data_IF_778292999682
#
_entry.id   IF_778292999682
#
_cell.length_a   1.000
_cell.length_b   1.000
_cell.length_c   1.000
_cell.angle_alpha   90.00
_cell.angle_beta   90.00
_cell.angle_gamma   90.00
#
_symmetry.space_group_name_H-M   'P 1'
#
loop_
_entity.id
_entity.type
_entity.pdbx_description
1 polymer ?
#
# COMPACT_ATOMS: atom_id res chain seq x y z
N UNK A 1 39.54 -57.17 10.79
CA UNK A 1 38.61 -56.36 11.26
C UNK A 1 37.67 -56.38 9.40
N UNK A 2 36.38 -56.72 9.46
CA UNK A 2 36.32 -56.76 8.02
C UNK A 2 34.90 -55.72 8.20
N UNK A 3 35.49 -54.21 7.65
CA UNK A 3 34.19 -53.86 7.66
C UNK A 3 33.00 -54.10 6.67
N UNK A 4 32.14 -54.97 6.61
CA UNK A 4 30.91 -54.77 6.22
C UNK A 4 29.88 -53.99 5.33
N UNK A 5 30.71 -53.41 4.30
CA UNK A 5 29.74 -52.06 3.54
C UNK A 5 28.52 -52.67 2.65
N UNK A 6 27.53 -52.16 3.83
CA UNK A 6 26.49 -52.52 4.19
C UNK A 6 26.00 -51.63 2.93
N UNK A 7 25.39 -52.07 1.47
CA UNK A 7 24.93 -51.58 0.20
C UNK A 7 23.26 -51.53 0.47
N UNK A 8 22.61 -50.23 0.93
CA UNK A 8 21.79 -50.16 1.20
C UNK A 8 21.07 -50.02 -0.15
N UNK A 9 20.04 -51.17 -0.73
CA UNK A 9 19.04 -50.86 -2.02
C UNK A 9 18.55 -49.56 -1.99
N UNK A 10 19.08 -48.70 -3.36
CA UNK A 10 18.47 -47.53 -3.32
C UNK A 10 16.78 -47.74 -3.14
N UNK A 11 16.24 -48.59 -3.59
CA UNK A 11 14.71 -48.71 -3.58
C UNK A 11 14.04 -49.04 -1.89
N UNK A 12 14.67 -49.31 -0.75
CA UNK A 12 14.42 -49.34 0.20
C UNK A 12 14.65 -47.75 1.01
N UNK A 13 15.72 -47.38 0.38
CA UNK A 13 16.37 -45.89 1.04
C UNK A 13 14.76 -44.87 0.18
N UNK A 14 14.26 -44.86 -1.19
CA UNK A 14 13.19 -44.23 -1.84
C UNK A 14 11.77 -44.77 -0.90
N UNK A 15 11.52 -45.74 -0.25
CA UNK A 15 10.34 -46.22 0.82
C UNK A 15 10.46 -45.30 2.13
N UNK A 16 11.89 -45.69 2.74
CA UNK A 16 12.54 -45.03 3.90
C UNK A 16 11.72 -43.72 3.67
N UNK A 17 12.40 -42.63 3.38
CA UNK A 17 12.21 -41.51 2.96
C UNK A 17 10.70 -40.98 2.75
N UNK A 18 9.94 -41.82 2.17
CA UNK A 18 8.37 -41.44 1.40
C UNK A 18 7.91 -41.78 3.20
N UNK A 19 8.11 -43.15 3.25
CA UNK A 19 7.32 -43.19 4.69
C UNK A 19 7.37 -42.19 5.81
N UNK A 20 8.57 -41.39 5.97
CA UNK A 20 9.25 -40.42 7.03
C UNK A 20 8.22 -39.15 6.45
N UNK A 21 8.28 -38.88 5.14
CA UNK A 21 7.34 -37.95 4.49
C UNK A 21 5.90 -37.97 4.89
N UNK A 22 5.66 -39.08 4.77
CA UNK A 22 4.16 -39.04 5.27
C UNK A 22 3.37 -39.11 6.28
N UNK A 23 4.61 -39.66 7.72
CA UNK A 23 4.38 -39.00 8.71
C UNK A 23 4.53 -37.85 9.40
N UNK A 24 5.69 -37.46 8.34
CA UNK A 24 5.59 -35.93 8.82
C UNK A 24 4.43 -35.34 8.41
N UNK A 25 4.00 -35.34 6.90
CA UNK A 25 3.20 -34.79 6.54
C UNK A 25 1.69 -35.03 7.55
N UNK A 26 1.45 -36.35 7.98
CA UNK A 26 0.18 -36.46 8.89
C UNK A 26 0.13 -35.33 10.79
N UNK A 27 1.25 -35.82 10.97
CA UNK A 27 1.78 -35.16 11.99
C UNK A 27 1.52 -33.84 12.07
N UNK A 28 1.58 -33.05 11.06
CA UNK A 28 1.60 -31.41 10.33
C UNK A 28 0.00 -31.38 10.28
N UNK A 29 -0.01 -32.09 9.87
CA UNK A 29 -2.01 -32.09 9.31
C UNK A 29 -2.62 -32.37 10.80
N UNK A 30 -2.15 -33.42 11.76
CA UNK A 30 -3.11 -33.47 13.04
C UNK A 30 -2.55 -32.23 13.84
N UNK A 31 -1.67 -31.51 13.71
CA UNK A 31 -0.92 -30.54 14.56
C UNK A 31 -2.03 -29.29 14.06
N UNK A 32 -2.07 -28.89 13.09
CA UNK A 32 -2.57 -28.02 11.95
C UNK A 32 -4.41 -28.22 12.40
N UNK A 33 -4.90 -29.34 12.53
CA UNK A 33 -6.20 -29.80 13.02
C UNK A 33 -6.49 -29.92 14.26
N UNK A 34 -5.77 -29.99 15.23
CA UNK A 34 -6.07 -30.30 17.06
C UNK A 34 -5.17 -29.14 17.35
N UNK A 35 -4.03 -28.52 17.32
CA UNK A 35 -3.27 -26.99 17.61
C UNK A 35 -3.09 -26.14 16.87
N UNK A 36 -3.85 -25.76 16.32
CA UNK A 36 -3.85 -24.41 15.20
C UNK A 36 -3.48 -23.51 15.92
N UNK A 37 -4.05 -23.06 17.29
CA UNK A 37 -3.20 -22.40 17.64
C UNK A 37 -1.39 -21.91 18.21
N UNK A 38 -1.08 -23.44 18.45
CA UNK A 38 0.33 -23.17 18.40
C UNK A 38 0.66 -23.37 16.87
N UNK A 39 0.03 -24.09 16.24
CA UNK A 39 1.02 -23.52 14.82
C UNK A 39 1.05 -22.00 14.14
N UNK A 40 -0.14 -21.22 14.44
CA UNK A 40 0.02 -19.88 14.59
C UNK A 40 0.36 -18.77 15.48
N UNK A 41 1.10 -19.71 16.34
CA UNK A 41 1.76 -19.00 17.44
C UNK A 41 3.47 -19.15 16.81
N UNK A 42 3.78 -20.25 16.05
CA UNK A 42 5.19 -20.15 15.69
C UNK A 42 5.15 -19.40 14.51
N UNK A 43 4.42 -19.37 13.70
CA UNK A 43 4.16 -18.58 12.24
C UNK A 43 4.01 -17.38 13.21
N UNK A 44 3.36 -16.25 14.27
CA UNK A 44 3.93 -15.40 14.50
C UNK A 44 5.27 -15.17 15.31
N UNK A 45 5.64 -15.95 15.61
CA UNK A 45 7.37 -16.17 16.43
C UNK A 45 8.18 -15.94 14.98
N UNK A 46 7.69 -16.75 13.51
CA UNK A 46 8.77 -16.14 12.49
C UNK A 46 8.56 -15.20 12.20
N UNK A 47 7.54 -14.68 11.89
CA UNK A 47 7.44 -13.16 11.44
C UNK A 47 7.71 -11.98 11.94
N UNK A 48 7.62 -11.95 13.54
CA UNK A 48 8.28 -11.33 14.55
C UNK A 48 9.84 -11.31 14.35
N UNK A 49 10.39 -12.81 14.20
CA UNK A 49 11.69 -12.61 14.17
C UNK A 49 12.38 -11.74 12.51
N UNK A 50 11.51 -12.44 11.65
CA UNK A 50 11.99 -11.48 10.25
C UNK A 50 11.01 -10.08 10.22
N UNK A 51 10.48 -9.16 10.83
CA UNK A 51 9.64 -7.80 10.99
C UNK A 51 10.82 -7.25 10.76
N UNK A 52 12.66 -6.73 11.08
CA UNK A 52 12.89 -6.26 10.46
C UNK A 52 13.77 -6.21 9.24
N UNK A 53 13.55 -7.19 8.45
CA UNK A 53 13.74 -7.77 7.54
C UNK A 53 12.65 -7.25 6.52
N UNK A 54 11.28 -7.59 6.66
CA UNK A 54 10.19 -7.25 6.26
C UNK A 54 10.07 -5.26 5.89
N UNK A 55 10.43 -4.62 7.19
CA UNK A 55 10.49 -3.31 7.33
C UNK A 55 11.54 -3.37 6.42
N UNK A 56 12.63 -3.42 6.45
CA UNK A 56 13.84 -3.44 5.18
C UNK A 56 13.23 -3.36 3.82
N UNK A 57 12.69 -4.36 3.56
CA UNK A 57 12.29 -4.81 2.14
C UNK A 57 11.50 -3.50 1.89
N UNK A 58 10.03 -2.98 2.54
CA UNK A 58 9.11 -2.52 2.32
C UNK A 58 9.80 -0.78 2.24
N UNK A 59 10.56 -0.45 2.98
CA UNK A 59 11.79 0.43 2.75
C UNK A 59 12.05 0.97 1.27
N UNK A 60 13.01 -0.33 1.50
CA UNK A 60 13.91 -0.40 0.02
C UNK A 60 12.47 -0.13 -0.73
N UNK A 61 11.49 -0.98 -0.91
CA UNK A 61 10.90 -1.19 -1.73
C UNK A 61 10.11 0.20 -2.03
N UNK A 62 9.59 1.06 -1.22
CA UNK A 62 9.25 2.63 -1.31
C UNK A 62 10.39 3.15 -1.96
N UNK A 63 11.55 3.41 -1.70
CA UNK A 63 12.38 4.02 -1.84
C UNK A 63 13.07 3.53 -3.13
N UNK A 64 13.02 2.72 -3.63
CA UNK A 64 13.68 2.55 -5.46
C UNK A 64 13.42 3.55 -6.24
N UNK A 65 12.01 3.86 -6.64
CA UNK A 65 11.78 5.15 -7.70
C UNK A 65 13.12 6.04 -7.42
N UNK A 66 12.69 6.45 -6.32
CA UNK A 66 14.13 7.87 -5.62
C UNK A 66 15.04 7.34 -6.00
N UNK A 67 15.28 6.48 -5.56
CA UNK A 67 17.04 5.62 -5.51
C UNK A 67 17.65 5.34 -7.49
N UNK A 68 16.46 5.02 -8.45
CA UNK A 68 16.31 4.96 -9.27
C UNK A 68 16.81 6.44 -10.57
N UNK A 69 15.74 7.48 -9.92
CA UNK A 69 15.68 8.85 -10.44
C UNK A 69 17.04 9.17 -10.16
N UNK A 70 17.70 9.52 -9.00
CA UNK A 70 18.48 10.03 -8.33
C UNK A 70 20.19 9.05 -9.35
N UNK A 71 20.11 7.76 -9.11
CA UNK A 71 21.23 6.67 -10.01
C UNK A 71 21.24 7.80 -11.53
N UNK A 72 20.25 7.80 -11.98
CA UNK A 72 20.26 8.45 -13.62
C UNK A 72 20.46 9.75 -13.71
N UNK A 73 20.29 10.83 -12.84
CA UNK A 73 20.62 11.92 -12.52
C UNK A 73 22.56 12.27 -12.56
N UNK A 74 22.87 11.21 -11.06
CA UNK A 74 24.13 11.22 -10.93
C UNK A 74 25.15 10.50 -12.06
N UNK A 75 24.41 9.92 -12.70
CA UNK A 75 25.37 9.19 -14.04
C UNK A 75 25.59 10.12 -14.78
N UNK A 76 24.18 10.38 -15.22
CA UNK A 76 24.10 11.77 -16.77
C UNK A 76 24.87 12.85 -16.00
N UNK A 77 24.89 13.22 -15.02
CA UNK A 77 25.63 14.62 -14.48
C UNK A 77 26.97 14.25 -14.36
N UNK A 78 27.23 13.37 -13.32
CA UNK A 78 28.99 13.48 -12.53
C UNK A 78 29.65 12.54 -13.22
N UNK A 79 29.24 11.09 -13.73
CA UNK A 79 29.58 9.99 -14.24
C UNK A 79 29.78 9.81 -15.66
N UNK A 80 29.13 10.98 -16.24
CA UNK A 80 29.13 10.94 -17.63
C UNK A 80 30.69 10.54 -18.13
N UNK A 81 32.05 10.67 -18.16
CA UNK A 81 32.98 11.25 -18.83
C UNK A 81 34.22 10.00 -17.95
N UNK A 82 33.21 9.31 -17.10
CA UNK A 82 34.01 8.16 -16.24
C UNK A 82 34.87 7.27 -16.97
N UNK A 83 36.21 7.00 -16.30
CA UNK A 83 37.36 5.98 -17.24
C UNK A 83 36.99 4.95 -16.87
N UNK A 84 36.09 4.32 -15.81
CA UNK A 84 35.58 3.25 -15.25
C UNK A 84 34.44 3.29 -15.11
N UNK A 85 33.23 2.88 -15.90
CA UNK A 85 32.04 2.87 -16.20
C UNK A 85 31.34 1.87 -15.07
N UNK A 86 31.96 0.84 -14.69
CA UNK A 86 31.38 -0.12 -14.04
C UNK A 86 31.62 0.40 -12.25
N UNK A 87 32.79 1.05 -12.19
CA UNK A 87 33.33 1.47 -10.58
C UNK A 87 31.96 2.44 -10.21
N UNK A 88 32.10 3.61 -11.29
CA UNK A 88 31.04 5.07 -11.48
C UNK A 88 29.80 4.59 -11.51
N UNK A 89 28.92 3.65 -11.99
CA UNK A 89 27.70 2.91 -11.46
C UNK A 89 27.41 2.89 -9.98
N UNK A 90 28.65 1.91 -9.35
CA UNK A 90 29.20 1.32 -7.96
C UNK A 90 29.01 2.48 -6.97
N UNK A 91 29.40 3.54 -7.38
CA UNK A 91 29.46 5.07 -6.50
C UNK A 91 28.09 5.79 -6.81
N UNK A 92 27.84 5.54 -7.74
CA UNK A 92 26.36 6.63 -7.99
C UNK A 92 25.03 5.49 -7.00
N UNK A 93 25.49 4.23 -7.07
CA UNK A 93 24.40 3.97 -6.79
C UNK A 93 24.21 3.93 -4.83
N UNK A 94 25.58 4.19 -4.69
CA UNK A 94 26.07 4.07 -3.12
C UNK A 94 25.47 5.52 -2.84
N UNK A 95 26.39 6.64 -3.53
CA UNK A 95 25.72 7.75 -2.90
C UNK A 95 23.86 8.27 -3.25
N UNK A 96 23.09 7.40 -4.29
CA UNK A 96 21.74 7.64 -4.73
C UNK A 96 20.83 7.23 -2.87
N UNK A 97 21.39 5.84 -2.95
CA UNK A 97 21.26 4.92 -1.77
C UNK A 97 21.23 5.57 -0.47
N UNK A 98 22.23 6.28 -0.20
CA UNK A 98 22.60 6.85 1.09
C UNK A 98 21.82 8.28 1.14
N UNK A 99 21.58 9.19 -0.14
CA UNK A 99 21.13 10.01 -0.27
C UNK A 99 19.44 10.06 -0.24
N UNK A 100 19.09 8.72 -0.64
CA UNK A 100 16.99 8.61 -0.25
C UNK A 100 17.21 8.58 0.71
N UNK A 101 18.21 7.29 1.73
CA UNK A 101 17.81 7.45 3.05
C UNK A 101 17.93 9.18 3.52
N UNK A 102 18.52 9.48 3.30
CA UNK A 102 19.23 10.74 3.98
C UNK A 102 17.61 11.70 4.32
N UNK A 103 17.44 12.19 2.71
CA UNK A 103 16.49 12.66 2.38
C UNK A 103 14.83 11.73 2.95
N UNK A 104 14.57 10.27 2.89
CA UNK A 104 13.55 10.21 3.79
C UNK A 104 13.60 10.33 5.70
N UNK A 105 14.47 9.86 6.26
CA UNK A 105 15.05 10.86 7.29
C UNK A 105 14.71 12.36 7.79
N UNK A 106 15.24 12.94 6.80
CA UNK A 106 15.10 14.36 7.13
C UNK A 106 13.33 14.56 7.00
N UNK A 107 12.90 13.71 5.51
CA UNK A 107 11.42 14.43 6.08
C UNK A 107 10.71 14.20 7.13
N UNK A 108 10.82 12.69 7.43
CA UNK A 108 10.18 12.03 8.60
C UNK A 108 10.65 12.93 9.92
N UNK A 109 11.88 13.03 10.34
CA UNK A 109 12.54 13.98 11.50
C UNK A 109 12.01 15.51 11.12
N UNK A 110 11.92 16.00 10.13
CA UNK A 110 11.36 17.41 10.04
C UNK A 110 9.70 17.18 10.20
N UNK A 111 9.05 16.15 9.77
CA UNK A 111 7.05 16.34 10.03
C UNK A 111 6.94 15.78 11.02
N UNK A 112 7.74 14.98 12.24
CA UNK A 112 7.79 15.06 13.34
C UNK A 112 8.24 16.10 14.14
N UNK A 113 8.37 16.61 13.90
CA UNK A 113 9.63 18.25 14.67
C UNK A 113 8.46 18.86 14.62
N UNK A 114 8.00 19.42 13.18
CA UNK A 114 6.67 20.15 13.28
C UNK A 114 5.68 19.25 13.50
N UNK A 115 4.76 18.46 13.41
CA UNK A 115 3.46 17.78 13.48
C UNK A 115 3.23 17.37 15.37
N UNK A 116 3.77 16.99 15.75
CA UNK A 116 4.18 16.26 17.35
C UNK A 116 3.82 17.27 18.59
N UNK A 117 4.76 18.80 18.42
CA UNK A 117 4.13 19.40 19.03
C UNK A 117 2.97 20.45 19.26
N UNK A 118 2.36 20.45 17.92
CA UNK A 118 1.44 20.58 17.53
C UNK A 118 -0.22 19.74 17.69
N UNK A 119 0.22 18.53 17.29
CA UNK A 119 -0.58 17.70 17.84
C UNK A 119 -0.90 17.66 19.40
N UNK A 120 -0.13 16.81 20.19
CA UNK A 120 -0.02 17.21 21.25
C UNK A 120 -0.83 18.80 22.26
N UNK A 121 -0.27 19.99 21.66
CA UNK A 121 -0.94 21.07 22.07
C UNK A 121 -2.33 21.35 21.66
N UNK A 122 -2.40 20.96 20.33
CA UNK A 122 -4.05 20.77 19.99
C UNK A 122 -4.91 19.84 21.20
N UNK A 123 -4.56 18.31 21.05
CA UNK A 123 -5.14 17.87 21.84
C UNK A 123 -4.93 18.08 23.67
N UNK A 124 -4.34 18.60 23.95
CA UNK A 124 -4.20 18.87 25.41
C UNK A 124 -5.23 20.79 25.02
N UNK A 125 -5.20 21.12 24.22
CA UNK A 125 -6.42 22.55 24.27
C UNK A 125 -7.39 22.48 24.43
N UNK A 126 -7.93 20.97 23.25
CA UNK A 126 -9.46 20.43 23.31
C UNK A 126 -9.77 19.96 24.56
N UNK A 127 -8.97 18.75 25.47
CA UNK A 127 -9.07 19.05 26.41
C UNK A 127 -9.77 19.99 27.45
N UNK A 128 -9.08 20.66 27.68
CA UNK A 128 -9.07 21.90 28.61
C UNK A 128 -10.44 22.33 28.06
N UNK A 129 -10.56 22.64 27.06
CA UNK A 129 -11.66 23.45 26.35
C UNK A 129 -13.24 22.74 26.17
N UNK A 130 -12.99 21.75 26.55
CA UNK A 130 -14.18 20.57 26.11
C UNK A 130 -15.81 21.04 26.76
N UNK A 131 -15.41 21.33 27.97
CA UNK A 131 -16.75 21.80 28.75
C UNK A 131 -17.27 22.82 27.83
N UNK A 132 -15.97 23.49 27.28
CA UNK A 132 -17.28 24.50 26.83
C UNK A 132 -17.75 24.69 25.28
N UNK A 133 -17.02 23.78 24.65
CA UNK A 133 -17.22 23.05 23.05
C UNK A 133 -18.41 22.50 23.70
N UNK A 134 -19.11 21.16 24.28
CA UNK A 134 -19.80 20.86 24.62
C UNK A 134 -21.24 21.83 25.18
N UNK A 135 -20.98 22.71 25.92
CA UNK A 135 -21.60 24.13 26.10
C UNK A 135 -22.46 24.83 24.76
N UNK A 136 -21.26 24.97 24.28
CA UNK A 136 -21.38 25.79 23.04
C UNK A 136 -22.66 25.08 21.98
N UNK A 137 -22.07 24.03 22.11
CA UNK A 137 -22.87 22.57 21.04
C UNK A 137 -24.10 22.42 21.61
N UNK A 138 -24.60 22.65 23.03
CA UNK A 138 -25.92 22.50 23.43
C UNK A 138 -26.67 23.82 23.01
N UNK A 139 -25.92 25.39 23.39
CA UNK A 139 -26.68 26.11 23.30
C UNK A 139 -27.09 26.63 21.55
N UNK A 140 -26.26 25.93 20.64
CA UNK A 140 -26.43 25.92 19.22
C UNK A 140 -27.96 25.04 18.88
N UNK A 141 -27.71 24.04 19.56
CA UNK A 141 -28.86 23.09 18.96
C UNK A 141 -30.52 23.34 19.56
N UNK A 142 -30.38 24.05 20.94
CA UNK A 142 -31.23 24.82 21.70
C UNK A 142 -31.92 25.87 21.04
N UNK A 143 -30.98 26.71 20.17
CA UNK A 143 -31.38 27.76 19.12
C UNK A 143 -32.12 27.28 18.02
N UNK A 144 -31.71 26.11 17.70
CA UNK A 144 -32.35 25.86 15.85
C UNK A 144 -33.44 25.01 16.28
N UNK A 145 -33.79 24.71 17.39
CA UNK A 145 -35.12 23.70 17.66
C UNK A 145 -36.08 24.41 18.57
N UNK A 146 -35.42 24.97 19.64
CA UNK A 146 -36.04 25.38 20.75
C UNK A 146 -35.89 24.53 21.88
N UNK A 147 -35.84 25.14 23.18
CA UNK A 147 -35.64 24.44 24.67
C UNK A 147 -36.73 23.90 24.79
N UNK A 148 -37.91 24.00 24.61
CA UNK A 148 -39.07 22.76 25.18
C UNK A 148 -39.37 21.79 23.65
N UNK A 149 -38.48 21.36 22.88
CA UNK A 149 -38.40 20.46 22.21
C UNK A 149 -38.24 18.83 22.42
N UNK A 150 -39.13 17.83 22.15
CA UNK A 150 -38.31 16.78 23.23
C UNK A 150 -37.09 16.29 22.26
N UNK A 151 -36.81 16.78 21.14
CA UNK A 151 -36.00 16.59 20.23
C UNK A 151 -34.47 17.32 21.05
N UNK A 152 -34.49 18.72 21.52
CA UNK A 152 -33.43 18.94 22.00
C UNK A 152 -33.42 18.45 23.45
N UNK A 153 -34.19 17.49 24.39
CA UNK A 153 -34.10 17.04 25.08
C UNK A 153 -33.23 15.80 25.00
N UNK A 154 -33.56 14.59 24.31
CA UNK A 154 -32.55 13.70 23.16
C UNK A 154 -31.18 14.08 23.10
N UNK A 155 -31.14 15.19 22.42
CA UNK A 155 -29.88 15.49 21.99
C UNK A 155 -28.88 16.18 22.94
N UNK A 156 -29.17 16.86 23.79
CA UNK A 156 -28.96 17.05 25.06
C UNK A 156 -28.62 16.19 26.52
N UNK A 157 -29.04 14.84 26.22
CA UNK A 157 -29.10 13.76 26.59
C UNK A 157 -27.77 13.20 26.26
N UNK A 158 -28.01 12.78 24.98
CA UNK A 158 -26.93 12.04 24.12
C UNK A 158 -25.76 12.69 24.03
N UNK A 159 -25.72 14.20 23.95
CA UNK A 159 -24.43 15.01 24.29
C UNK A 159 -24.17 14.99 25.47
N UNK A 160 -24.29 14.81 26.86
CA UNK A 160 -24.33 14.43 27.88
C UNK A 160 -23.67 13.25 28.44
N UNK A 161 -23.96 12.17 27.44
CA UNK A 161 -23.38 10.90 27.33
C UNK A 161 -22.06 10.76 27.04
N UNK A 162 -22.06 11.60 25.69
CA UNK A 162 -20.81 11.67 24.85
C UNK A 162 -19.65 12.45 25.80
N UNK A 163 -19.97 13.09 26.47
CA UNK A 163 -19.28 14.50 26.88
C UNK A 163 -18.59 13.50 28.55
N UNK A 164 -19.33 13.08 28.91
CA UNK A 164 -18.58 12.07 30.37
C UNK A 164 -17.96 10.70 29.32
N UNK A 165 -18.44 10.66 28.32
CA UNK A 165 -17.68 9.39 27.83
C UNK A 165 -15.82 9.85 26.98
N UNK A 166 -16.16 10.39 26.35
CA UNK A 166 -15.24 11.83 25.72
C UNK A 166 -14.23 12.21 26.84
N UNK A 167 -14.36 12.88 27.66
CA UNK A 167 -13.86 12.83 28.96
C UNK A 167 -13.22 11.96 29.58
N UNK A 168 -13.29 11.12 29.86
CA UNK A 168 -13.36 10.01 30.95
C UNK A 168 -12.18 9.00 30.26
N UNK A 169 -12.49 8.95 28.95
CA UNK A 169 -11.48 8.11 27.83
C UNK A 169 -10.18 9.38 27.89
N UNK A 170 -10.26 10.61 27.52
CA UNK A 170 -9.11 11.65 27.61
C UNK A 170 -8.34 11.82 29.44
N UNK A 171 -9.03 11.61 30.25
CA UNK A 171 -8.47 11.82 31.50
C UNK A 171 -8.22 10.31 31.89
N UNK A 172 -8.87 9.63 32.03
CA UNK A 172 -8.09 8.16 32.29
C UNK A 172 -6.76 7.68 31.12
N UNK A 173 -6.80 7.90 29.62
CA UNK A 173 -5.84 7.07 29.02
C UNK A 173 -5.26 8.14 28.49
N UNK A 174 -5.27 9.00 27.64
CA UNK A 174 -4.76 9.81 27.03
C UNK A 174 -4.23 11.00 27.50
N UNK A 175 -4.56 11.80 28.12
CA UNK A 175 -3.95 12.89 28.77
C UNK A 175 -2.91 12.47 29.57
N UNK A 176 -2.79 11.53 30.63
CA UNK A 176 -1.81 11.06 31.23
C UNK A 176 -0.65 10.30 30.03
N UNK A 177 -1.46 9.65 29.41
CA UNK A 177 0.25 8.90 28.46
C UNK A 177 0.53 10.33 27.62
N UNK A 178 0.00 11.73 26.82
CA UNK A 178 0.64 12.66 26.50
C UNK A 178 1.36 12.82 27.55
N UNK A 179 1.34 13.51 28.76
CA UNK A 179 2.28 14.20 29.98
C UNK A 179 3.12 13.06 30.24
N UNK A 180 3.14 11.95 30.48
CA UNK A 180 4.13 10.74 30.12
C UNK A 180 5.30 11.07 29.61
N UNK A 181 4.51 11.16 28.40
CA UNK A 181 5.56 11.41 27.03
C UNK A 181 6.21 12.57 26.81
N UNK A 182 5.76 13.91 27.45
CA UNK A 182 6.48 14.85 27.80
C UNK A 182 7.57 15.44 29.05
N UNK A 183 6.81 14.61 30.35
CA UNK A 183 7.83 14.34 31.99
C UNK A 183 8.72 13.57 31.63
N UNK A 184 8.54 12.55 30.88
CA UNK A 184 9.52 11.60 30.75
C UNK A 184 10.27 11.21 29.39
N UNK A 185 11.09 12.43 29.02
CA UNK A 185 11.52 12.26 27.53
C UNK A 185 12.63 11.18 27.77
N UNK A 186 13.13 10.81 29.09
CA UNK A 186 14.35 9.93 29.37
C UNK A 186 13.81 8.26 28.99
N UNK A 187 12.91 7.82 29.96
CA UNK A 187 12.14 6.59 29.50
C UNK A 187 11.45 6.08 27.96
N UNK A 188 10.64 7.35 27.90
CA UNK A 188 10.23 7.47 26.50
C UNK A 188 11.57 7.26 25.35
N UNK A 189 12.46 7.79 25.18
CA UNK A 189 13.42 7.58 24.85
C UNK A 189 13.77 6.10 24.32
N UNK A 190 14.02 5.45 25.63
CA UNK A 190 14.32 4.12 25.77
C UNK A 190 13.17 3.19 25.11
N UNK A 191 12.30 3.38 24.78
CA UNK A 191 10.89 2.79 24.57
C UNK A 191 10.82 3.27 22.95
N UNK A 192 11.04 4.47 22.42
CA UNK A 192 11.36 4.93 21.25
C UNK A 192 12.74 4.53 20.71
N UNK A 193 13.35 4.07 21.31
CA UNK A 193 15.13 3.57 20.80
C UNK A 193 15.13 2.09 20.94
N UNK A 194 14.22 1.23 21.52
CA UNK A 194 13.74 -0.05 21.08
C UNK A 194 12.86 -0.27 19.38
N UNK A 195 11.63 0.45 19.58
CA UNK A 195 11.29 0.93 18.09
C UNK A 195 12.24 1.67 16.97
N UNK A 196 13.18 2.33 17.56
CA UNK A 196 13.99 2.78 16.41
C UNK A 196 15.52 1.94 16.14
N UNK A 197 16.07 1.11 17.07
CA UNK A 197 16.61 -0.28 16.72
C UNK A 197 15.67 -1.28 15.74
N UNK A 198 14.65 -1.18 15.39
CA UNK A 198 14.14 -2.07 14.79
C UNK A 198 14.09 -1.22 13.28
N UNK A 199 13.85 -0.62 13.43
CA UNK A 199 13.61 1.09 12.04
C UNK A 199 15.14 0.81 12.11
N UNK A 200 16.47 1.00 12.48
CA UNK A 200 17.82 0.88 12.05
C UNK A 200 18.23 -0.29 11.51
N UNK A 201 18.50 -1.41 11.99
CA UNK A 201 17.92 -2.55 11.45
C UNK A 201 17.24 -3.00 10.09
N UNK A 202 15.81 -2.41 10.02
CA UNK A 202 15.36 -2.15 9.10
C UNK A 202 16.43 -1.32 7.44
N UNK A 203 16.59 -0.03 8.29
CA UNK A 203 17.17 0.82 7.36
C UNK A 203 18.73 0.13 6.70
N UNK A 204 19.50 -0.44 7.86
CA UNK A 204 20.92 -1.24 7.11
C UNK A 204 20.47 -2.22 6.46
N UNK A 205 19.10 -2.64 6.45
CA UNK A 205 18.79 -4.04 5.50
C UNK A 205 17.61 -3.56 4.00
N UNK A 206 17.46 -2.22 4.52
CA UNK A 206 16.82 -1.74 3.03
C UNK A 206 17.77 -1.17 2.18
N UNK A 207 18.93 -0.67 2.66
CA UNK A 207 20.58 -0.27 2.13
C UNK A 207 20.91 -1.10 1.46
N UNK A 208 20.93 -2.83 1.70
CA UNK A 208 21.30 -4.07 1.11
C UNK A 208 20.68 -4.46 0.26
N UNK A 209 19.36 -3.90 0.23
CA UNK A 209 18.39 -4.61 -0.46
C UNK A 209 18.73 -3.32 -1.75
N UNK A 210 18.43 -2.10 -1.55
CA UNK A 210 18.77 -1.05 -2.60
C UNK A 210 20.04 -1.04 -3.38
N UNK A 211 21.25 -1.39 -2.74
CA UNK A 211 22.18 -1.33 -3.34
C UNK A 211 22.56 -3.05 -4.27
N UNK A 212 21.93 -3.75 -3.35
CA UNK A 212 22.09 -5.40 -4.38
C UNK A 212 20.70 -5.66 -5.26
N UNK A 213 19.28 -4.94 -5.29
CA UNK A 213 18.61 -5.79 -5.50
C UNK A 213 18.69 -6.44 -7.31
N UNK A 214 19.74 -5.85 -8.27
CA UNK A 214 19.89 -6.27 -9.26
C UNK A 214 20.48 -7.69 -9.27
N UNK A 215 21.12 -7.75 -8.34
CA UNK A 215 21.83 -9.54 -7.59
C UNK A 215 20.22 -10.54 -7.52
N UNK A 216 19.63 -9.77 -6.07
CA UNK A 216 18.71 -10.48 -5.42
C UNK A 216 17.64 -11.02 -6.69
N UNK A 217 17.28 -10.06 -7.67
CA UNK A 217 16.31 -10.45 -8.44
C UNK A 217 16.86 -11.25 -9.72
N UNK A 218 18.26 -11.53 -9.64
CA UNK A 218 19.10 -12.29 -11.06
C UNK A 218 19.24 -13.72 -10.11
N UNK A 219 19.32 -14.32 -8.57
CA UNK A 219 19.23 -15.05 -8.11
C UNK A 219 17.91 -15.94 -7.77
N UNK A 220 17.11 -14.66 -7.28
CA UNK A 220 15.46 -15.22 -7.52
C UNK A 220 15.11 -16.10 -9.13
N UNK A 221 15.54 -15.44 -10.44
CA UNK A 221 15.50 -16.19 -11.49
C UNK A 221 16.42 -17.58 -11.29
N UNK A 222 17.52 -17.30 -10.85
CA UNK A 222 18.69 -18.70 -11.31
C UNK A 222 17.87 -19.44 -10.47
N UNK A 223 17.25 -19.68 -9.51
CA UNK A 223 15.98 -20.48 -8.51
C UNK A 223 15.23 -20.72 -9.26
N UNK A 224 14.43 -19.97 -9.59
CA UNK A 224 13.27 -20.19 -10.76
C UNK A 224 13.84 -20.57 -11.71
N UNK A 225 14.73 -20.54 -12.66
CA UNK A 225 14.98 -21.46 -13.38
C UNK A 225 15.68 -23.33 -12.83
N UNK A 226 16.16 -23.55 -11.94
CA UNK A 226 16.50 -24.58 -11.12
C UNK A 226 15.70 -25.31 -10.80
N UNK A 227 14.28 -24.55 -10.25
CA UNK A 227 13.27 -25.53 -9.98
C UNK A 227 12.59 -26.16 -10.86
N UNK A 228 11.91 -25.03 -11.70
CA UNK A 228 10.99 -25.06 -12.64
C UNK A 228 11.72 -25.32 -13.94
N UNK A 229 10.58 -26.04 -15.37
CA UNK A 229 11.15 -26.15 -16.69
C UNK A 229 10.68 -25.00 -17.04
N UNK A 230 11.95 -24.49 -18.27
CA UNK A 230 12.31 -22.94 -18.83
C UNK A 230 10.83 -22.94 -19.09
N UNK A 231 9.95 -22.89 -19.62
CA UNK A 231 8.78 -22.34 -19.81
C UNK A 231 7.96 -22.04 -18.67
N UNK A 232 7.82 -22.55 -17.73
CA UNK A 232 7.16 -22.61 -16.48
C UNK A 232 8.01 -21.48 -15.70
N UNK A 233 9.46 -21.19 -16.12
CA UNK A 233 10.05 -20.17 -15.44
C UNK A 233 9.80 -19.08 -15.99
N UNK A 234 10.17 -19.17 -17.32
CA UNK A 234 9.23 -17.61 -18.19
C UNK A 234 8.12 -17.14 -17.51
N UNK A 235 7.17 -18.10 -17.32
CA UNK A 235 5.73 -17.48 -16.95
C UNK A 235 6.18 -17.08 -15.35
N UNK A 236 6.93 -17.57 -14.46
CA UNK A 236 7.18 -17.01 -13.29
C UNK A 236 7.67 -15.82 -13.24
N UNK A 237 8.68 -15.74 -13.77
CA UNK A 237 9.22 -13.88 -14.08
C UNK A 237 8.98 -13.30 -14.63
N UNK A 238 7.79 -13.51 -15.46
CA UNK A 238 7.01 -12.60 -16.03
C UNK A 238 5.99 -11.77 -15.31
N UNK A 239 5.11 -13.13 -14.23
CA UNK A 239 3.98 -12.84 -13.23
C UNK A 239 5.06 -12.04 -12.39
N UNK A 240 6.44 -12.36 -11.76
CA UNK A 240 7.15 -11.82 -10.75
C UNK A 240 7.07 -9.96 -11.49
N UNK A 241 7.56 -9.91 -12.52
CA UNK A 241 8.01 -8.56 -13.00
C UNK A 241 6.36 -7.80 -13.07
N UNK A 242 5.32 -8.76 -13.47
CA UNK A 242 3.90 -7.88 -13.38
C UNK A 242 3.74 -7.02 -11.83
N UNK A 243 3.12 -8.01 -11.33
CA UNK A 243 3.57 -7.99 -9.34
C UNK A 243 4.23 -6.78 -8.93
N UNK A 244 5.55 -6.60 -9.29
CA UNK A 244 5.99 -5.93 -9.08
C UNK A 244 6.05 -4.39 -9.32
N UNK A 245 5.50 -4.48 -10.68
CA UNK A 245 4.99 -2.80 -11.58
C UNK A 245 3.42 -2.57 -11.02
N UNK A 246 2.72 -3.94 -10.47
CA UNK A 246 1.55 -3.11 -10.04
C UNK A 246 1.65 -3.09 -8.19
N UNK A 247 2.66 -3.58 -7.42
CA UNK A 247 2.66 -2.99 -6.67
C UNK A 247 3.58 -1.41 -6.53
N UNK A 248 4.20 -1.77 -6.98
CA UNK A 248 5.56 -0.53 -7.40
C UNK A 248 4.47 1.03 -7.93
N UNK A 249 3.79 0.85 -8.71
CA UNK A 249 2.63 1.81 -9.30
C UNK A 249 2.03 2.29 -7.92
N UNK A 250 1.14 1.24 -7.75
CA UNK A 250 -0.44 1.57 -6.75
C UNK A 250 0.22 2.01 -5.45
N UNK A 251 1.66 1.72 -4.43
CA UNK A 251 1.94 1.93 -3.04
C UNK A 251 2.81 3.45 -3.36
N UNK A 252 3.44 3.32 -4.85
CA UNK A 252 3.84 5.01 -5.20
C UNK A 252 2.98 6.05 -5.15
N UNK A 253 2.25 5.88 -6.04
CA UNK A 253 0.74 6.53 -6.34
C UNK A 253 -0.30 6.95 -5.38
N UNK A 254 0.10 6.29 -4.05
CA UNK A 254 -1.28 6.00 -3.13
C UNK A 254 -0.46 7.39 -2.01
N UNK A 255 0.93 6.77 -1.86
CA UNK A 255 1.62 8.11 -0.76
C UNK A 255 2.07 9.31 -1.50
N UNK A 256 2.03 9.29 -3.07
CA UNK A 256 1.64 10.67 -3.86
C UNK A 256 0.52 11.65 -3.49
N UNK A 257 -0.32 10.66 -3.54
CA UNK A 257 -1.80 11.00 -3.38
C UNK A 257 -1.86 11.49 -2.43
N UNK A 258 -1.86 10.71 -1.60
CA UNK A 258 -1.68 10.91 0.01
C UNK A 258 -1.42 12.58 0.39
N UNK A 259 -0.32 12.46 -0.16
CA UNK A 259 0.80 13.55 0.47
C UNK A 259 0.09 15.13 -0.73
N UNK A 260 -0.31 14.45 -2.04
CA UNK A 260 -1.39 15.94 -2.46
C UNK A 260 -2.23 16.36 -2.10
N UNK A 261 -3.10 15.38 -1.21
CA UNK A 261 -4.76 15.47 -0.39
C UNK A 261 -4.32 16.34 0.75
N UNK A 262 -3.65 15.71 1.05
CA UNK A 262 -3.17 16.24 3.04
C UNK A 262 -2.74 17.88 2.66
N UNK A 263 -1.32 18.08 1.75
CA UNK A 263 -1.27 19.14 1.34
C UNK A 263 -2.14 20.26 1.26
N UNK A 264 -2.81 19.82 0.40
CA UNK A 264 -4.17 20.79 -0.23
C UNK A 264 -5.21 21.05 0.81
N UNK A 265 -5.19 19.90 1.76
CA UNK A 265 -6.36 20.14 2.99
C UNK A 265 -5.36 20.82 3.68
N UNK A 266 -4.67 21.18 4.05
CA UNK A 266 -3.25 21.91 5.06
C UNK A 266 -3.60 23.75 4.41
N UNK A 267 -3.43 23.39 2.90
CA UNK A 267 -3.51 24.97 3.09
C UNK A 267 -5.20 25.72 2.48
N UNK A 268 -5.89 25.10 2.11
CA UNK A 268 -7.38 25.15 2.81
C UNK A 268 -8.03 25.62 3.62
N UNK A 269 -7.44 24.92 5.16
CA UNK A 269 -7.55 24.49 6.28
C UNK A 269 -7.14 26.21 6.31
N UNK A 270 -5.76 26.02 6.39
CA UNK A 270 -5.00 27.28 7.11
C UNK A 270 -5.41 29.04 5.94
N UNK A 271 -6.25 29.04 4.93
CA UNK A 271 -6.68 30.04 4.28
C UNK A 271 -8.26 30.18 4.75
N UNK A 272 -9.03 29.68 4.66
CA UNK A 272 -10.38 29.68 5.74
C UNK A 272 -10.71 29.83 7.24
N UNK A 273 -9.39 29.24 7.42
CA UNK A 273 -9.05 29.79 9.08
C UNK A 273 -10.03 28.76 9.93
N UNK A 274 -10.04 27.20 9.53
CA UNK A 274 -10.84 26.27 9.79
C UNK A 274 -9.77 26.18 11.62
N UNK A 275 -9.69 25.20 12.56
CA UNK A 275 -9.70 24.97 13.60
C UNK A 275 -8.87 23.64 13.54
N UNK A 276 -7.61 23.81 13.86
CA UNK A 276 -6.86 22.73 13.55
C UNK A 276 -5.89 22.56 12.76
N UNK A 277 -5.70 23.04 11.76
CA UNK A 277 -5.55 22.90 10.09
C UNK A 277 -3.97 21.44 10.72
N UNK A 278 -3.10 21.44 10.58
CA UNK A 278 -2.25 20.71 10.73
C UNK A 278 -2.77 19.09 11.66
N UNK A 279 -3.65 19.25 12.61
CA UNK A 279 -4.09 17.96 12.90
C UNK A 279 -4.75 17.00 12.00
N UNK A 280 -6.09 18.15 11.34
CA UNK A 280 -7.13 17.54 10.66
C UNK A 280 -6.42 17.36 9.27
N UNK A 281 -5.28 17.85 8.42
CA UNK A 281 -4.61 17.89 7.49
C UNK A 281 -3.91 16.43 7.55
N UNK A 282 -2.95 16.16 8.55
CA UNK A 282 -2.50 14.68 8.95
C UNK A 282 -3.39 13.99 9.31
N UNK A 283 -4.65 13.76 9.67
CA UNK A 283 -5.53 12.94 9.92
C UNK A 283 -6.42 12.59 8.36
N UNK A 284 -6.52 13.12 7.58
CA UNK A 284 -6.85 13.19 6.21
C UNK A 284 -6.01 12.37 5.39
N UNK A 285 -4.70 12.89 5.50
CA UNK A 285 -3.42 12.74 4.18
C UNK A 285 -3.30 11.50 5.06
N UNK A 286 -2.79 10.93 5.91
CA UNK A 286 -2.85 9.07 6.56
C UNK A 286 -3.71 8.60 6.11
N UNK A 287 -4.91 9.07 6.31
CA UNK A 287 -6.02 8.22 6.16
C UNK A 287 -6.39 7.70 5.14
N UNK A 288 -6.13 8.74 4.18
CA UNK A 288 -6.30 8.60 2.80
C UNK A 288 -5.23 7.18 1.75
N UNK A 289 -3.83 7.40 2.56
CA UNK A 289 -3.28 5.80 2.01
C UNK A 289 -4.38 4.95 1.92
N UNK A 290 -5.49 4.64 2.76
CA UNK A 290 -6.31 3.49 2.83
C UNK A 290 -7.33 4.03 1.21
N UNK A 291 -7.16 2.83 0.32
CA UNK A 291 -8.38 3.05 -0.83
C UNK A 291 -9.65 3.08 -0.47
N UNK A 292 -10.20 3.85 -1.16
CA UNK A 292 -11.74 3.74 -0.56
C UNK A 292 -12.27 4.23 0.82
N UNK A 293 -12.00 4.26 1.81
CA UNK A 293 -12.33 3.79 3.31
C UNK A 293 -11.48 5.15 3.63
N UNK A 294 -10.47 5.59 3.46
CA UNK A 294 -9.21 6.68 3.88
C UNK A 294 -10.61 7.98 4.01
N UNK A 295 -10.96 8.25 2.66
CA UNK A 295 -11.55 10.07 2.70
C UNK A 295 -12.80 9.73 4.20
N UNK A 296 -13.47 8.81 4.68
CA UNK A 296 -14.32 8.54 5.32
C UNK A 296 -13.49 7.95 6.58
N UNK A 297 -12.48 7.65 6.88
CA UNK A 297 -11.82 7.49 7.94
C UNK A 297 -11.13 9.21 8.78
N UNK A 298 -10.55 9.33 7.69
CA UNK A 298 -10.30 11.21 7.90
C UNK A 298 -11.34 12.06 8.20
N UNK A 299 -12.32 12.19 7.37
CA UNK A 299 -13.33 13.42 7.52
C UNK A 299 -14.07 13.22 8.53
N UNK A 300 -14.78 12.10 9.01
CA UNK A 300 -15.65 11.93 9.93
C UNK A 300 -15.37 12.35 11.43
N UNK A 301 -13.77 12.24 11.75
CA UNK A 301 -13.52 12.15 13.52
C UNK A 301 -12.97 13.79 13.26
N UNK A 302 -12.53 14.56 11.65
CA UNK A 302 -12.57 15.64 11.70
C UNK A 302 -13.72 16.21 11.80
N UNK A 303 -14.78 16.16 10.80
CA UNK A 303 -16.11 16.78 11.30
C UNK A 303 -16.51 16.68 12.63
N UNK A 304 -16.18 15.91 13.49
CA UNK A 304 -16.78 15.53 14.43
C UNK A 304 -16.08 16.82 15.50
N UNK A 305 -14.39 16.71 15.64
CA UNK A 305 -13.40 17.86 16.35
C UNK A 305 -14.24 18.91 15.81
N UNK A 306 -14.35 19.53 14.39
CA UNK A 306 -14.67 21.05 14.20
C UNK A 306 -15.94 21.43 14.71
N UNK A 307 -16.48 20.55 14.97
CA UNK A 307 -18.38 20.81 14.85
C UNK A 307 -18.52 21.17 16.83
N UNK A 308 -17.40 20.29 17.47
CA UNK A 308 -17.47 21.00 18.79
C UNK A 308 -16.72 22.40 18.86
N UNK A 309 -16.02 22.46 17.93
CA UNK A 309 -15.58 24.16 18.45
C UNK A 309 -16.72 25.30 17.81
N UNK A 310 -16.94 24.48 16.46
CA UNK A 310 -17.71 26.04 15.77
C UNK A 310 -18.37 24.77 14.81
N UNK A 311 -20.22 24.77 15.23
CA UNK A 311 -20.78 23.72 14.36
C UNK A 311 -21.28 24.58 12.90
N UNK A 312 -20.95 25.39 12.73
CA UNK A 312 -21.06 26.99 11.68
C UNK A 312 -20.16 26.08 10.74
N UNK A 313 -18.71 26.50 11.22
CA UNK A 313 -17.09 26.07 10.33
C UNK A 313 -17.43 24.87 9.93
N UNK A 314 -17.85 23.76 11.28
CA UNK A 314 -18.33 22.35 10.81
C UNK A 314 -19.06 21.74 9.48
N UNK A 315 -19.80 23.03 9.02
CA UNK A 315 -20.46 22.83 8.00
C UNK A 315 -19.68 22.94 6.94
N UNK A 316 -19.47 24.40 6.86
CA UNK A 316 -18.18 24.97 5.85
C UNK A 316 -17.00 23.87 5.99
N UNK A 317 -16.69 23.23 6.53
CA UNK A 317 -15.98 22.10 6.36
C UNK A 317 -16.07 20.61 5.76
N UNK A 318 -17.10 20.44 6.36
CA UNK A 318 -17.77 19.27 5.40
C UNK A 318 -18.15 19.87 3.57
N UNK A 319 -18.88 20.98 3.52
CA UNK A 319 -19.00 21.20 1.81
C UNK A 319 -17.45 21.15 1.67
N UNK A 320 -16.41 21.50 2.05
CA UNK A 320 -15.03 21.21 1.69
C UNK A 320 -14.21 20.19 1.85
N UNK A 321 -14.69 19.37 2.44
CA UNK A 321 -14.21 17.87 2.37
C UNK A 321 -14.85 17.22 1.00
N UNK A 322 -16.10 17.32 0.93
CA UNK A 322 -16.59 16.60 0.02
C UNK A 322 -15.88 16.90 -1.86
N UNK A 323 -15.94 18.45 -2.02
CA UNK A 323 -15.33 19.08 -2.90
C UNK A 323 -14.14 18.87 -3.00
N UNK A 324 -12.92 18.77 -2.02
CA UNK A 324 -11.80 18.06 -2.19
C UNK A 324 -11.77 16.60 -2.19
N UNK A 325 -12.41 15.85 -2.15
CA UNK A 325 -12.76 14.32 -2.27
C UNK A 325 -13.41 14.04 -4.04
N UNK A 326 -14.39 14.99 -4.18
CA UNK A 326 -14.57 14.99 -5.99
C UNK A 326 -13.58 15.67 -6.44
N UNK A 327 -12.55 15.99 -6.20
CA UNK A 327 -11.29 16.67 -6.73
C UNK A 327 -10.25 15.47 -6.75
N UNK A 328 -9.91 14.64 -5.61
CA UNK A 328 -9.19 13.64 -5.31
C UNK A 328 -9.44 12.39 -6.73
N UNK A 329 -11.03 11.92 -6.06
CA UNK A 329 -11.25 10.67 -6.77
C UNK A 329 -11.27 11.25 -8.44
N UNK A 330 -11.69 12.04 -9.10
CA UNK A 330 -12.08 12.54 -10.47
C UNK A 330 -10.75 13.50 -11.05
N UNK A 331 -9.70 14.04 -10.40
CA UNK A 331 -8.53 15.02 -11.13
C UNK A 331 -7.30 14.11 -10.67
N UNK A 332 -7.16 14.09 -9.21
CA UNK A 332 -5.57 13.43 -9.15
C UNK A 332 -5.18 12.18 -8.68
N UNK A 333 -6.60 11.10 -8.28
CA UNK A 333 -6.40 9.69 -8.02
C UNK A 333 -5.98 9.15 -9.65
N UNK A 334 -6.61 9.54 -10.62
CA UNK A 334 -6.64 9.05 -11.99
C UNK A 334 -5.68 9.45 -12.88
N UNK A 335 -4.65 10.64 -12.23
CA UNK A 335 -2.90 11.32 -12.86
C UNK A 335 -2.25 10.52 -12.19
N UNK A 336 -2.52 10.07 -10.91
CA UNK A 336 -1.36 10.04 -10.11
C UNK A 336 -1.44 8.16 -10.15
N UNK A 337 -2.48 7.71 -9.60
CA UNK A 337 -2.35 6.08 -9.63
C UNK A 337 -2.78 5.87 -11.12
N UNK A 338 -3.22 6.45 -12.23
CA UNK A 338 -3.71 5.94 -13.41
C UNK A 338 -4.70 4.77 -13.20
N UNK A 339 -4.45 3.27 -14.40
CA UNK A 339 -4.66 2.44 -14.30
C UNK A 339 -4.21 1.24 -13.55
N UNK A 340 -3.62 1.44 -12.44
CA UNK A 340 -2.62 0.73 -11.37
C UNK A 340 -3.11 -0.65 -11.24
N UNK A 341 -4.41 -1.35 -10.89
CA UNK A 341 -4.66 -2.21 -10.70
C UNK A 341 -5.70 -3.24 -11.57
N UNK A 342 -6.30 -2.31 -12.60
CA UNK A 342 -7.16 -2.87 -13.54
C UNK A 342 -8.53 -3.10 -13.00
N UNK A 343 -8.85 -3.28 -11.74
CA UNK A 343 -10.02 -3.83 -10.87
C UNK A 343 -11.25 -2.70 -10.99
N UNK A 344 -12.32 -3.40 -11.11
CA UNK A 344 -13.34 -2.41 -11.02
C UNK A 344 -13.73 -2.50 -9.18
N UNK A 345 -14.77 -1.53 -9.08
CA UNK A 345 -14.43 -1.09 -7.49
C UNK A 345 -15.19 -1.67 -7.28
N UNK A 346 -16.05 -2.96 -7.36
CA UNK A 346 -16.60 -4.07 -6.72
C UNK A 346 -15.21 -5.38 -5.89
N UNK A 347 -14.60 -5.60 -7.13
CA UNK A 347 -13.06 -6.30 -6.30
C UNK A 347 -11.95 -5.71 -5.76
N UNK A 348 -12.13 -4.25 -5.43
CA UNK A 348 -11.32 -3.37 -4.95
C UNK A 348 -11.67 -3.35 -3.45
N UNK A 349 -13.38 -3.22 -3.49
CA UNK A 349 -14.00 -3.30 -2.02
C UNK A 349 -13.74 -4.88 -1.23
N UNK A 350 -13.77 -5.98 -2.47
CA UNK A 350 -13.70 -7.29 -1.85
C UNK A 350 -12.22 -7.48 -1.22
N UNK A 351 -11.20 -6.81 -2.03
CA UNK A 351 -9.90 -7.45 -1.88
C UNK A 351 -9.60 -6.63 -0.43
N UNK A 352 -10.09 -5.43 -0.28
CA UNK A 352 -9.56 -4.37 1.32
C UNK A 352 -10.76 -5.65 2.36
N UNK A 353 -12.02 -5.79 2.03
CA UNK A 353 -12.54 -6.68 3.16
C UNK A 353 -11.88 -7.68 3.50
N UNK A 354 -11.32 -8.95 2.42
CA UNK A 354 -10.67 -10.18 2.92
C UNK A 354 -8.92 -9.69 3.37
N UNK A 355 -8.33 -8.53 2.83
CA UNK A 355 -6.86 -8.55 3.30
C UNK A 355 -6.84 -8.18 4.17
N UNK A 356 -7.65 -6.71 4.67
CA UNK A 356 -8.29 -6.13 5.97
C UNK A 356 -8.36 -6.69 6.76
N UNK A 357 -9.43 -7.77 6.72
CA UNK A 357 -9.86 -9.03 7.49
C UNK A 357 -8.66 -9.38 8.21
N UNK A 358 -8.38 -9.98 7.56
CA UNK A 358 -7.18 -11.16 7.94
C UNK A 358 -5.70 -10.81 8.08
N UNK A 359 -5.08 -9.71 7.79
CA UNK A 359 -3.92 -8.89 7.80
C UNK A 359 -3.79 -7.10 8.52
N UNK A 360 -4.90 -7.23 9.12
CA UNK A 360 -5.38 -5.78 9.49
C UNK A 360 -4.62 -4.38 8.42
N UNK A 361 -4.47 -3.46 9.38
CA UNK A 361 -4.19 -2.37 8.75
C UNK A 361 -3.09 -2.80 7.77
N UNK A 362 -2.13 -3.52 7.76
CA UNK A 362 -1.10 -3.57 6.42
C UNK A 362 -2.34 -4.32 5.30
N UNK A 363 -3.27 -5.09 5.29
CA UNK A 363 -4.17 -5.35 4.58
C UNK A 363 -4.61 -4.78 4.08
N UNK A 364 -4.84 -3.37 4.49
CA UNK A 364 -6.11 -2.52 4.16
C UNK A 364 -5.57 -2.30 2.97
N UNK A 365 -3.79 -1.55 2.80
CA UNK A 365 -2.83 -0.70 2.32
C UNK A 365 -2.50 -1.91 0.91
N UNK A 366 -1.97 -3.13 1.56
CA UNK A 366 -1.05 -3.46 0.13
C UNK A 366 -2.39 -4.77 -0.15
N UNK A 367 -4.04 -5.29 0.09
CA UNK A 367 -4.59 -5.94 -0.27
C UNK A 367 -5.23 -5.64 -1.60
N UNK A 368 -5.26 -4.36 -2.16
CA UNK A 368 -5.47 -4.05 -3.52
C UNK A 368 -4.40 -4.23 -4.59
N UNK A 369 -3.70 -3.96 -4.63
CA UNK A 369 -2.42 -4.70 -5.41
C UNK A 369 -2.49 -6.34 -5.30
N UNK A 370 -2.04 -6.76 -4.28
CA UNK A 370 -1.99 -8.28 -4.00
C UNK A 370 -2.76 -8.86 -4.86
N UNK A 371 -4.61 -8.82 -4.69
CA UNK A 371 -5.52 -9.03 -5.27
C UNK A 371 -5.67 -8.98 -6.92
N UNK A 372 -5.37 -7.96 -7.15
CA UNK A 372 -5.15 -7.13 -8.77
C UNK A 372 -3.92 -8.51 -9.33
N UNK A 373 -3.33 -8.59 -8.61
CA UNK A 373 -2.00 -9.72 -9.29
C UNK A 373 -2.98 -11.12 -8.65
N UNK A 374 -3.22 -11.18 -7.91
CA UNK A 374 -3.85 -12.74 -7.95
C UNK A 374 -5.17 -13.05 -8.79
N UNK A 375 -5.91 -12.05 -9.28
CA UNK A 375 -6.77 -12.28 -10.16
C UNK A 375 -6.51 -12.02 -11.52
N UNK A 376 -5.41 -11.10 -11.81
CA UNK A 376 -4.90 -11.08 -13.09
C UNK A 376 -4.04 -12.75 -13.53
N UNK A 377 -3.75 -13.32 -12.45
CA UNK A 377 -2.89 -15.11 -12.63
C UNK A 377 -4.05 -15.58 -12.96
N UNK A 378 -5.25 -15.66 -12.32
CA UNK A 378 -6.87 -16.56 -12.59
C UNK A 378 -6.88 -16.22 -13.71
N UNK A 379 -7.30 -14.95 -13.76
CA UNK A 379 -7.61 -14.67 -15.22
C UNK A 379 -7.15 -14.92 -16.62
N UNK A 380 -5.66 -14.85 -16.58
CA UNK A 380 -4.92 -15.21 -17.45
C UNK A 380 -5.03 -17.10 -17.38
N UNK A 381 -5.07 -17.65 -16.84
CA UNK A 381 -5.14 -18.72 -16.72
C UNK A 381 -6.19 -19.54 -17.33
N UNK A 382 -7.62 -19.02 -16.67
CA UNK A 382 -8.72 -19.21 -17.32
C UNK A 382 -8.66 -19.24 -18.84
N UNK A 383 -8.10 -17.82 -19.14
CA UNK A 383 -8.11 -17.09 -20.65
C UNK A 383 -7.28 -18.52 -21.53
N UNK A 384 -6.02 -19.10 -20.46
CA UNK A 384 -5.73 -20.10 -21.63
C UNK A 384 -6.01 -21.33 -21.98
N UNK A 385 -6.59 -21.87 -20.29
CA UNK A 385 -7.23 -23.28 -20.25
C UNK A 385 -8.50 -23.02 -21.53
N UNK A 386 -9.30 -21.77 -22.12
CA UNK A 386 -10.25 -21.64 -23.17
C UNK A 386 -9.87 -21.53 -24.16
N UNK A 387 -8.91 -20.95 -24.57
CA UNK A 387 -7.95 -20.87 -25.79
C UNK A 387 -7.50 -22.92 -26.02
N UNK A 388 -7.07 -23.30 -24.74
CA UNK A 388 -6.72 -25.06 -25.42
C UNK A 388 -8.35 -25.78 -25.51
N UNK A 389 -9.05 -25.07 -25.07
CA UNK A 389 -10.37 -25.86 -25.64
C UNK A 389 -11.24 -25.45 -27.16
N UNK A 390 -10.62 -24.42 -27.37
CA UNK A 390 -11.05 -23.44 -28.30
C UNK A 390 -12.54 -22.91 -28.57
N UNK A 391 -12.70 -22.61 -26.82
CA UNK A 391 -13.47 -21.77 -26.65
C UNK A 391 -13.70 -20.27 -26.39
N UNK A 392 -14.74 -19.15 -26.47
CA UNK A 392 -14.29 -18.23 -26.40
C UNK A 392 -13.62 -17.31 -25.11
N UNK A 393 -12.98 -16.59 -25.05
CA UNK A 393 -11.77 -16.19 -24.44
C UNK A 393 -13.03 -15.10 -23.62
N UNK A 394 -13.60 -14.03 -24.52
CA UNK A 394 -14.39 -12.76 -23.67
C UNK A 394 -15.69 -12.96 -22.92
N UNK A 395 -15.84 -12.26 -21.63
CA UNK A 395 -17.04 -12.72 -20.75
C UNK A 395 -18.21 -12.37 -21.10
N UNK A 396 -18.82 -11.69 -22.49
CA UNK A 396 -19.95 -11.21 -23.29
C UNK A 396 -20.23 -12.44 -24.06
N UNK A 397 -19.29 -13.81 -24.17
CA UNK A 397 -20.15 -14.50 -24.98
C UNK A 397 -20.54 -15.91 -24.13
N UNK A 398 -20.22 -15.68 -22.89
CA UNK A 398 -20.80 -16.18 -21.60
C UNK A 398 -22.18 -15.95 -21.10
N UNK A 399 -22.42 -14.54 -21.09
CA UNK A 399 -23.67 -13.95 -21.19
C UNK A 399 -24.95 -14.63 -21.63
N UNK A 400 -25.18 -14.85 -22.90
CA UNK A 400 -26.08 -15.09 -23.82
C UNK A 400 -26.61 -16.49 -22.48
N UNK A 401 -27.50 -17.05 -22.46
CA UNK A 401 -28.45 -18.73 -22.71
C UNK A 401 -28.36 -18.81 -23.19
N UNK A 402 -27.77 -20.30 -23.20
CA UNK A 402 -27.42 -21.40 -23.78
C UNK A 402 -25.99 -22.53 -23.44
N UNK A 403 -26.07 -24.03 -23.85
CA UNK A 403 -25.56 -24.67 -23.63
C UNK A 403 -24.10 -24.47 -24.52
N UNK A 404 -22.76 -24.01 -24.29
CA UNK A 404 -21.57 -24.12 -24.68
C UNK A 404 -21.35 -25.07 -25.71
N UNK A 405 -21.29 -25.17 -26.97
CA UNK A 405 -20.88 -25.99 -27.62
C UNK A 405 -19.27 -25.50 -28.11
N UNK A 406 -18.34 -26.43 -28.21
CA UNK A 406 -17.09 -26.34 -29.12
C UNK A 406 -17.31 -25.34 -30.23
N UNK A 407 -16.29 -24.73 -30.73
CA UNK A 407 -16.79 -23.84 -31.39
C UNK A 407 -16.51 -24.27 -32.68
N UNK A 408 -17.18 -24.42 -34.36
CA UNK A 408 -17.15 -24.99 -35.34
C UNK A 408 -15.61 -24.41 -36.00
N UNK A 409 -15.34 -24.89 -37.35
CA UNK A 409 -13.67 -24.09 -37.87
C UNK A 409 -14.14 -23.28 -38.52
N UNK A 410 -15.16 -22.49 -38.55
CA UNK A 410 -15.28 -21.39 -39.46
C UNK A 410 -15.61 -20.75 -38.29
N UNK A 411 -15.82 -21.21 -36.93
CA UNK A 411 -15.84 -19.66 -36.01
C UNK A 411 -14.65 -19.99 -35.39
N UNK A 412 -13.72 -20.69 -35.56
CA UNK A 412 -12.40 -20.95 -35.21
C UNK A 412 -11.52 -19.93 -36.49
N UNK A 413 -11.46 -20.22 -37.30
CA UNK A 413 -11.15 -19.04 -38.64
C UNK A 413 -11.86 -17.33 -38.23
N UNK A 414 -12.86 -17.51 -38.14
CA UNK A 414 -13.17 -16.42 -37.17
C UNK A 414 -12.63 -15.61 -36.53
N UNK A 415 -12.70 -16.51 -35.15
CA UNK A 415 -11.85 -15.67 -34.54
C UNK A 415 -9.96 -15.67 -34.53
N UNK A 416 -9.13 -16.66 -35.13
CA UNK A 416 -8.44 -16.15 -35.56
C UNK A 416 -7.78 -14.86 -36.60
N UNK A 417 -8.69 -14.75 -37.31
CA UNK A 417 -8.72 -13.25 -38.01
C UNK A 417 -9.02 -12.33 -37.51
N UNK A 418 -9.45 -12.01 -36.34
CA UNK A 418 -10.29 -10.95 -35.62
C UNK A 418 -9.19 -10.87 -34.83
N UNK A 419 -8.55 -12.02 -33.55
CA UNK A 419 -6.84 -11.81 -32.99
C UNK A 419 -6.09 -11.19 -33.97
N UNK A 420 -5.96 -11.71 -34.94
CA UNK A 420 -4.84 -11.22 -36.15
C UNK A 420 -5.14 -9.85 -36.55
N UNK A 421 -6.07 -9.45 -36.54
CA UNK A 421 -6.45 -7.56 -37.06
C UNK A 421 -6.51 -6.63 -36.12
N UNK A 422 -6.88 -7.31 -34.48
CA UNK A 422 -6.82 -6.88 -33.38
C UNK A 422 -4.74 -6.38 -32.88
N UNK A 423 -4.13 -7.90 -33.44
CA UNK A 423 -2.71 -7.82 -32.83
C UNK A 423 -2.08 -6.86 -34.25
N UNK A 424 -2.66 -6.69 -35.48
CA UNK A 424 -2.23 -5.69 -36.07
C UNK A 424 -2.71 -3.86 -35.97
N UNK A 425 -3.54 -4.20 -35.27
CA UNK A 425 -4.25 -2.93 -34.79
C UNK A 425 -3.50 -2.49 -33.76
N UNK A 426 -2.59 -2.90 -32.55
CA UNK A 426 -2.14 -2.67 -31.53
C UNK A 426 -0.59 -2.86 -32.15
N UNK A 427 0.02 -3.31 -32.86
CA UNK A 427 1.07 -3.39 -33.69
C UNK A 427 1.12 -1.88 -33.87
N UNK A 428 0.04 -1.14 -35.10
CA UNK A 428 -0.30 0.33 -36.00
C UNK A 428 -0.12 1.10 -34.44
N UNK A 429 -0.74 1.20 -34.02
CA UNK A 429 -1.35 2.26 -32.57
C UNK A 429 0.38 2.25 -31.96
N UNK A 430 0.70 1.31 -31.24
CA UNK A 430 2.24 0.96 -30.86
C UNK A 430 3.55 1.62 -31.81
N UNK A 431 3.40 1.46 -33.14
CA UNK A 431 3.96 2.32 -34.55
C UNK A 431 3.96 3.76 -34.61
N UNK A 432 2.82 3.81 -34.30
CA UNK A 432 2.36 5.58 -33.94
C UNK A 432 2.93 6.19 -33.25
N UNK A 433 2.77 5.59 -32.09
CA UNK A 433 3.12 5.88 -30.56
C UNK A 433 4.84 6.31 -30.92
N UNK A 434 5.33 5.44 -31.40
CA UNK A 434 7.09 5.59 -31.44
C UNK A 434 7.34 5.89 -32.30
N UNK A 435 6.62 6.32 -33.47
CA UNK A 435 6.89 7.80 -34.51
C UNK A 435 6.48 8.78 -33.90
N UNK A 436 5.75 9.18 -33.36
CA UNK A 436 5.27 10.19 -32.47
C UNK A 436 6.14 11.12 -31.55
N UNK A 437 6.94 10.12 -30.23
CA UNK A 437 7.85 9.87 -29.84
C UNK A 437 9.21 10.22 -30.30
N UNK A 438 9.48 9.86 -31.40
CA UNK A 438 10.97 10.34 -32.49
C UNK A 438 10.86 11.49 -33.03
N UNK A 439 9.52 11.66 -33.53
CA UNK A 439 8.70 13.27 -34.01
C UNK A 439 9.20 14.25 -33.12
N UNK A 440 8.79 13.99 -31.92
CA UNK A 440 9.20 14.90 -30.84
C UNK A 440 10.07 15.06 -30.66
N UNK A 441 11.09 13.79 -30.01
CA UNK A 441 12.28 13.95 -30.10
C UNK A 441 13.55 14.54 -31.21
N UNK A 442 12.88 14.79 -32.17
CA UNK A 442 13.46 15.58 -33.50
C UNK A 442 13.04 16.71 -33.19
N UNK A 443 12.12 16.97 -33.34
CA UNK A 443 11.49 18.57 -33.03
C UNK A 443 12.52 19.11 -31.40
N UNK A 444 12.31 18.31 -30.91
CA UNK A 444 13.31 18.97 -29.95
C UNK A 444 14.74 19.07 -29.38
N UNK A 445 15.66 18.37 -30.34
CA UNK A 445 16.81 18.20 -30.85
C UNK A 445 17.23 19.69 -31.58
N UNK A 446 15.76 20.06 -32.41
CA UNK A 446 16.15 20.94 -33.38
C UNK A 446 15.88 22.40 -33.08
N UNK A 447 15.28 22.30 -31.67
CA UNK A 447 15.25 23.79 -31.32
C UNK A 447 16.55 24.72 -30.37
N UNK A 448 17.30 23.50 -30.47
CA UNK A 448 19.05 23.92 -29.33
C UNK A 448 20.10 23.41 -30.43
N UNK A 449 20.12 23.85 -31.60
CA UNK A 449 20.83 24.18 -32.71
C UNK A 449 20.38 25.50 -33.06
#
# INVERSE_FOLDING_TARGET
MVFLKYRWDKKYLYWGVTAVCVIVVSLLVFAAIFEFKGVLSVIGFIFRILSPVLYGFAIAYLLTPLVNKLDRIQIKTYFKNAKKPHKAQKAARAISVVASILLLLGILIGLCMMLIPQLITNILGFYQNIESYFYNLEDWINGLVGQNSSFAEYANQFLGQAKQMIVGWMSADLVPQLQNILVNVTSTLWSVFSVFADLIIGMIIAIYFLYSKEKFASQGKKVTYALFSHHNGDVIVKNARYAHRVFGGFITGKIIDSAIVGGLCFIAMTIFQFPYPPLISVIIGVANIIPFFGPYIGAIPSILLILLVDPLRALYFLIFILVLQQIEGNIIAPKVLGEATGLTGFWVIFAIVVFGGTMGFVGLIIGVPAFAVIYTWIKNWITRRLQKKHMPTETVAYSMQGCFRPMTEEEKIAVDKMESERAEEAFRKATKQTLSQRIKKWWKNRKYK
#
